data_IF_088730621335
#
_entry.id   IF_088730621335
#
_cell.length_a   1.000
_cell.length_b   1.000
_cell.length_c   1.000
_cell.angle_alpha   90.00
_cell.angle_beta   90.00
_cell.angle_gamma   90.00
#
_symmetry.space_group_name_H-M   'P 1'
#
loop_
_entity.id
_entity.type
_entity.pdbx_description
1 polymer ?
#
# COMPACT_ATOMS: atom_id res chain seq x y z
N UNK A 1 17.24 20.96 17.09
CA UNK A 1 16.91 20.66 16.87
C UNK A 1 16.40 20.25 16.63
N UNK A 2 15.78 20.69 16.15
CA UNK A 2 14.55 20.83 15.65
C UNK A 2 13.94 20.84 14.54
N UNK A 3 12.84 20.74 14.96
CA UNK A 3 12.55 20.46 13.82
C UNK A 3 11.16 20.56 13.64
N UNK A 4 10.82 20.70 13.20
CA UNK A 4 9.92 20.80 13.40
C UNK A 4 8.40 20.42 13.02
N UNK A 5 8.26 20.53 12.98
CA UNK A 5 6.88 20.30 12.04
C UNK A 5 5.84 20.24 11.90
N UNK A 6 6.35 20.25 11.46
CA UNK A 6 5.06 20.08 10.96
C UNK A 6 4.09 20.28 10.79
N UNK A 7 3.29 20.44 10.62
CA UNK A 7 3.06 20.60 10.41
C UNK A 7 1.50 20.63 10.09
N UNK A 8 1.24 20.27 10.51
CA UNK A 8 0.06 19.51 9.71
C UNK A 8 -0.39 20.24 9.82
N UNK A 9 -0.98 20.25 8.59
CA UNK A 9 -1.53 20.65 7.56
C UNK A 9 -2.98 20.45 7.44
N UNK A 10 -3.13 20.92 7.34
CA UNK A 10 -3.77 21.13 7.90
C UNK A 10 -4.94 21.73 7.23
N UNK A 11 -5.11 21.87 7.19
CA UNK A 11 -5.89 22.49 7.32
C UNK A 11 -6.75 22.92 6.41
N UNK A 12 -7.58 23.29 6.06
CA UNK A 12 -8.14 22.98 6.09
C UNK A 12 -9.26 23.30 5.54
N UNK A 13 -9.06 23.11 5.31
CA UNK A 13 -10.55 23.29 4.97
C UNK A 13 -10.78 23.98 5.00
N UNK A 14 -11.30 24.04 4.46
CA UNK A 14 -12.11 24.68 4.73
C UNK A 14 -12.68 25.64 3.32
N UNK A 15 -12.19 25.13 2.79
CA UNK A 15 -12.77 26.00 1.88
C UNK A 15 -13.13 25.25 0.92
N UNK A 16 -12.73 24.73 1.59
CA UNK A 16 -12.86 23.63 0.28
C UNK A 16 -13.71 23.63 -0.26
N UNK A 17 -14.55 24.28 -0.90
CA UNK A 17 -15.60 24.35 -0.97
C UNK A 17 -15.72 24.88 -2.42
N UNK A 18 -14.72 24.95 -2.61
CA UNK A 18 -14.66 25.91 -3.78
C UNK A 18 -14.23 24.72 -4.31
N UNK A 19 -13.88 24.31 -4.60
CA UNK A 19 -13.94 23.40 -5.30
C UNK A 19 -14.32 23.30 -6.31
N UNK A 20 -14.88 23.12 -6.77
CA UNK A 20 -15.02 23.18 -8.02
C UNK A 20 -14.69 23.89 -9.09
N UNK A 21 -13.83 24.14 -8.65
CA UNK A 21 -13.38 24.79 -9.64
C UNK A 21 -12.41 24.44 -10.40
N UNK A 22 -12.65 24.55 -11.02
CA UNK A 22 -12.18 24.09 -12.50
C UNK A 22 -10.64 24.75 -12.01
N UNK A 23 -9.91 24.49 -12.42
CA UNK A 23 -8.88 25.08 -12.73
C UNK A 23 -8.26 25.19 -11.44
N UNK A 24 -7.84 24.19 -10.32
CA UNK A 24 -7.37 24.32 -9.12
C UNK A 24 -5.53 24.85 -9.81
N UNK A 25 -5.20 25.62 -8.95
CA UNK A 25 -4.33 26.79 -8.99
C UNK A 25 -3.05 25.53 -8.67
N UNK A 26 -2.11 25.17 -9.27
CA UNK A 26 -1.13 24.18 -8.52
C UNK A 26 -0.85 24.51 -6.85
N UNK A 27 -0.20 26.15 -6.90
CA UNK A 27 0.25 26.57 -5.86
C UNK A 27 -0.79 26.18 -4.74
N UNK A 28 -1.76 25.96 -5.17
CA UNK A 28 -3.10 25.83 -4.19
C UNK A 28 -3.20 24.66 -3.24
N UNK A 29 -2.48 23.71 -4.09
CA UNK A 29 -2.73 22.33 -3.69
C UNK A 29 -2.39 22.02 -2.00
N UNK A 30 -3.63 21.48 -1.37
CA UNK A 30 -2.83 20.80 0.56
C UNK A 30 -1.57 19.97 0.44
N UNK A 31 -1.14 20.17 1.33
CA UNK A 31 -0.13 19.37 1.93
C UNK A 31 -0.86 18.27 2.91
N UNK A 32 -0.67 16.79 3.06
CA UNK A 32 -1.23 16.34 4.18
C UNK A 32 -0.46 15.88 4.85
N UNK A 33 -0.60 15.87 6.10
CA UNK A 33 0.40 14.99 7.07
C UNK A 33 -0.52 14.02 7.63
N UNK A 34 -0.03 12.39 7.70
CA UNK A 34 -0.54 12.17 8.27
C UNK A 34 0.22 10.68 9.21
N UNK A 35 -0.41 10.07 10.13
CA UNK A 35 0.42 9.19 10.96
C UNK A 35 -0.67 8.01 10.85
N UNK A 36 0.44 7.03 10.96
CA UNK A 36 -0.01 5.95 10.88
C UNK A 36 -1.08 4.86 11.96
N UNK A 37 -0.64 5.61 12.86
CA UNK A 37 -1.55 4.89 13.91
C UNK A 37 -2.88 5.34 14.26
N UNK A 38 -3.41 6.73 13.29
CA UNK A 38 -4.50 7.41 13.17
C UNK A 38 -4.99 7.18 12.03
N UNK A 39 -4.68 6.24 11.20
CA UNK A 39 -5.34 6.07 10.21
C UNK A 39 -6.04 4.54 10.60
N UNK A 40 -7.13 4.31 9.77
CA UNK A 40 -8.23 3.05 9.38
C UNK A 40 -7.32 1.86 9.81
N UNK A 41 -7.44 0.61 10.11
CA UNK A 41 -6.84 -0.22 9.86
C UNK A 41 -8.18 -1.47 9.35
N UNK A 42 -8.20 -1.32 8.07
CA UNK A 42 -8.94 -2.32 7.13
C UNK A 42 -8.75 -3.74 7.54
N UNK A 43 -9.81 -4.67 8.09
CA UNK A 43 -9.61 -6.22 8.19
C UNK A 43 -10.15 -6.72 6.90
N UNK A 44 -9.28 -7.32 5.73
CA UNK A 44 -9.48 -7.82 4.83
C UNK A 44 -10.05 -9.33 4.55
N UNK A 45 -9.18 -10.06 5.49
CA UNK A 45 -8.76 -11.52 5.85
C UNK A 45 -8.49 -11.71 7.54
N UNK A 46 -9.52 -12.79 7.74
CA UNK A 46 -8.66 -13.34 9.21
C UNK A 46 -6.89 -13.30 9.16
N UNK A 47 -6.47 -13.38 8.01
CA UNK A 47 -4.71 -13.60 8.43
C UNK A 47 -3.86 -12.26 7.60
N UNK A 48 -4.73 -11.01 7.36
CA UNK A 48 -4.41 -10.09 6.50
C UNK A 48 -5.39 -8.37 7.01
N UNK A 49 -4.77 -7.34 7.50
CA UNK A 49 -5.19 -6.05 7.46
C UNK A 49 -4.62 -5.35 6.98
N UNK A 50 -4.63 -4.08 6.41
CA UNK A 50 -4.04 -2.76 6.44
C UNK A 50 -4.22 -1.61 6.16
N UNK A 51 -3.58 -0.49 6.21
CA UNK A 51 -3.50 0.56 6.50
C UNK A 51 -3.42 1.44 4.89
N UNK A 52 -3.81 2.22 4.50
CA UNK A 52 -3.44 3.07 2.88
C UNK A 52 -3.87 4.53 2.58
N UNK A 53 -2.70 5.23 2.24
CA UNK A 53 -2.97 6.42 2.09
C UNK A 53 -2.84 6.18 0.54
N UNK A 54 -3.87 7.11 -0.09
CA UNK A 54 -3.93 7.62 -1.76
C UNK A 54 -3.28 8.69 -2.31
N UNK A 55 -2.80 9.11 -3.36
CA UNK A 55 -2.32 10.21 -3.69
C UNK A 55 -3.04 10.03 -5.15
N UNK A 56 -3.12 11.35 -5.79
CA UNK A 56 -3.20 11.28 -7.03
C UNK A 56 -2.56 10.35 -8.20
N UNK A 57 -1.00 9.88 -7.89
CA UNK A 57 -0.06 8.86 -9.07
C UNK A 57 0.12 8.15 -8.11
N UNK A 58 0.38 7.53 -6.84
CA UNK A 58 0.80 6.44 -6.04
C UNK A 58 0.03 6.27 -4.53
N UNK A 59 -0.10 5.44 -4.06
CA UNK A 59 -0.59 4.92 -3.04
C UNK A 59 0.24 4.00 -1.71
N UNK A 60 0.24 4.41 -0.75
CA UNK A 60 1.12 4.04 -0.07
C UNK A 60 0.49 2.95 0.63
N UNK A 61 0.76 1.84 1.70
CA UNK A 61 0.25 0.84 2.18
C UNK A 61 1.16 0.33 3.22
N UNK A 62 0.12 -0.21 4.60
CA UNK A 62 1.16 -1.18 4.99
C UNK A 62 0.03 -1.89 5.60
N UNK A 63 1.01 -3.28 5.07
CA UNK A 63 -0.07 -4.57 5.42
C UNK A 63 0.11 -5.63 6.11
N UNK A 64 -0.91 -5.66 7.16
CA UNK A 64 -0.11 -6.61 8.21
C UNK A 64 -0.66 -8.12 8.05
N UNK A 65 0.56 -9.07 7.88
CA UNK A 65 0.06 -10.31 7.55
C UNK A 65 0.59 -11.41 9.09
N UNK A 66 -0.08 -12.31 8.84
CA UNK A 66 -0.35 -13.14 10.06
C UNK A 66 0.87 -14.22 9.26
N UNK A 67 1.28 -14.70 9.88
CA UNK A 67 2.46 -16.24 9.70
C UNK A 67 1.37 -17.15 8.95
N UNK A 68 1.92 -17.68 7.56
CA UNK A 68 1.44 -18.43 6.96
C UNK A 68 0.18 -18.15 5.90
N UNK A 69 -0.26 -16.20 6.06
CA UNK A 69 -1.15 -15.41 5.18
C UNK A 69 -0.56 -15.63 3.42
N UNK A 70 -1.36 -16.20 2.85
CA UNK A 70 -1.04 -16.53 1.70
C UNK A 70 -2.11 -15.32 0.58
N UNK A 71 -1.27 -14.51 -0.40
CA UNK A 71 -1.62 -13.86 -1.47
C UNK A 71 -1.97 -14.62 -2.36
N UNK A 72 -3.06 -15.27 -3.04
CA UNK A 72 -2.91 -16.05 -4.17
C UNK A 72 -1.71 -15.16 -5.14
N UNK A 73 -1.49 -16.05 -6.14
CA UNK A 73 -1.26 -15.59 -7.67
C UNK A 73 -2.15 -14.61 -8.58
N UNK A 74 -1.22 -14.06 -8.48
CA UNK A 74 -2.35 -12.25 -9.35
C UNK A 74 -1.27 -11.55 -9.81
N UNK A 75 -1.63 -10.77 -11.10
CA UNK A 75 -1.01 -9.47 -11.56
C UNK A 75 -2.29 -7.91 -11.62
N UNK A 76 -1.45 -7.28 -12.18
CA UNK A 76 -2.06 -5.98 -11.81
C UNK A 76 -1.14 -4.85 -12.78
N UNK A 77 -2.17 -3.88 -13.24
CA UNK A 77 -1.17 -2.96 -14.24
C UNK A 77 -0.34 -1.73 -13.11
N UNK A 78 -0.98 -1.79 -11.95
CA UNK A 78 -0.11 -1.07 -10.80
C UNK A 78 1.93 -1.71 -10.88
N UNK A 79 2.51 -0.54 -10.98
CA UNK A 79 3.80 -1.23 -10.55
C UNK A 79 3.84 -0.76 -9.15
N UNK A 80 4.48 -2.16 -8.25
CA UNK A 80 4.92 -2.03 -6.75
C UNK A 80 5.69 -2.43 -6.71
N UNK A 81 6.42 -1.61 -5.55
CA UNK A 81 7.48 -1.38 -4.56
C UNK A 81 7.38 -2.16 -3.45
N UNK A 82 7.87 -3.22 -2.82
CA UNK A 82 7.48 -3.83 -1.43
C UNK A 82 8.72 -3.99 -0.70
N UNK A 83 8.86 -3.29 0.63
CA UNK A 83 9.34 -2.88 1.29
C UNK A 83 9.36 -3.80 2.60
N UNK A 84 9.69 -4.79 3.35
CA UNK A 84 9.50 -5.42 4.33
C UNK A 84 10.11 -4.69 5.92
N UNK A 85 9.67 -4.24 6.67
CA UNK A 85 9.60 -3.97 7.89
C UNK A 85 10.00 -4.78 9.18
N UNK A 86 8.70 -5.94 9.31
CA UNK A 86 9.36 -7.23 10.16
C UNK A 86 8.55 -8.19 9.43
N UNK A 87 9.22 -9.22 9.80
CA UNK A 87 8.84 -10.56 9.48
C UNK A 87 10.00 -10.99 8.38
N UNK A 88 8.94 -11.60 6.88
CA UNK A 88 9.39 -11.69 5.85
C UNK A 88 8.49 -12.60 4.76
N UNK A 89 8.59 -11.99 3.55
CA UNK A 89 7.35 -12.44 2.39
C UNK A 89 8.38 -13.44 1.45
N UNK A 90 7.91 -14.37 0.92
CA UNK A 90 8.44 -15.53 0.17
C UNK A 90 7.51 -15.16 -1.11
N UNK A 91 8.25 -15.12 -2.38
CA UNK A 91 7.26 -14.39 -3.51
C UNK A 91 8.31 -15.50 -4.52
N UNK A 92 6.99 -15.85 -5.00
CA UNK A 92 6.88 -16.79 -6.55
C UNK A 92 6.54 -15.95 -7.67
N UNK A 93 7.62 -16.20 -8.81
CA UNK A 93 7.47 -14.52 -9.64
C UNK A 93 7.22 -15.46 -11.05
N UNK A 94 6.19 -15.25 -11.47
CA UNK A 94 5.98 -15.88 -12.73
C UNK A 94 4.67 -16.68 -12.97
N UNK A 95 4.62 -17.25 -14.17
CA UNK A 95 3.08 -18.00 -14.22
C UNK A 95 2.92 -19.47 -13.56
N UNK A 96 4.23 -20.12 -13.89
CA UNK A 96 5.25 -21.45 -14.03
C UNK A 96 5.70 -20.90 -12.22
N UNK A 97 5.55 -19.89 -11.11
CA UNK A 97 6.36 -19.76 -10.24
C UNK A 97 7.77 -20.03 -9.99
N UNK A 98 8.41 -20.04 -11.42
CA UNK A 98 10.13 -20.88 -11.33
C UNK A 98 10.48 -20.10 -10.64
N UNK A 99 10.29 -18.75 -9.96
CA UNK A 99 11.29 -18.00 -9.42
C UNK A 99 10.70 -17.18 -7.99
N UNK A 100 11.95 -17.95 -7.21
CA UNK A 100 11.38 -17.91 -5.62
C UNK A 100 12.31 -16.88 -5.33
N UNK A 101 11.70 -15.58 -4.46
CA UNK A 101 12.84 -14.51 -3.87
C UNK A 101 12.26 -14.09 -2.28
N UNK A 102 12.96 -14.30 -1.33
CA UNK A 102 12.38 -14.09 -0.06
C UNK A 102 12.99 -12.60 0.36
N UNK A 103 12.17 -11.80 0.80
CA UNK A 103 12.31 -10.68 1.13
C UNK A 103 11.89 -10.42 2.39
N UNK A 104 13.51 -9.68 3.30
CA UNK A 104 13.46 -9.90 4.46
C UNK A 104 13.28 -8.49 4.84
N UNK A 105 13.32 -8.41 6.27
CA UNK A 105 13.49 -7.16 6.49
C UNK A 105 14.46 -6.37 6.26
N UNK A 106 14.23 -4.51 5.65
CA UNK A 106 14.99 -4.11 5.55
C UNK A 106 15.71 -4.07 3.46
N UNK A 107 15.04 -5.32 3.57
CA UNK A 107 15.32 -5.61 1.56
C UNK A 107 13.85 -5.49 1.00
N UNK A 108 13.81 -4.81 -0.69
CA UNK A 108 12.58 -4.41 -1.22
C UNK A 108 12.58 -5.46 -2.60
N UNK A 109 11.64 -5.55 -2.45
CA UNK A 109 11.22 -6.20 -4.15
C UNK A 109 10.90 -4.86 -4.79
N UNK A 110 10.45 -5.07 -6.12
CA UNK A 110 10.43 -4.17 -7.08
C UNK A 110 9.54 -5.17 -8.35
N UNK A 111 8.27 -5.03 -8.24
CA UNK A 111 6.98 -5.86 -9.17
C UNK A 111 6.88 -4.84 -10.42
N UNK A 112 7.64 -5.34 -11.28
CA UNK A 112 6.82 -4.85 -13.11
C UNK A 112 5.51 -4.80 -12.90
N UNK A 113 4.86 -4.21 -13.95
CA UNK A 113 3.48 -4.28 -14.06
C UNK A 113 2.78 -5.41 -15.06
N UNK A 114 2.02 -6.03 -14.39
CA UNK A 114 1.45 -6.94 -15.26
C UNK A 114 2.71 -8.40 -14.78
N UNK A 115 3.24 -8.54 -14.06
CA UNK A 115 3.86 -9.68 -13.55
C UNK A 115 3.00 -10.78 -12.49
N UNK A 116 2.91 -11.92 -13.05
CA UNK A 116 2.47 -12.46 -12.29
C UNK A 116 3.13 -12.86 -10.78
N UNK A 117 2.56 -12.76 -10.05
CA UNK A 117 3.13 -12.88 -8.56
C UNK A 117 1.87 -13.44 -7.49
N UNK A 118 2.45 -14.24 -6.50
CA UNK A 118 2.29 -15.03 -5.10
C UNK A 118 3.32 -14.52 -4.14
N UNK A 119 2.43 -14.55 -2.69
CA UNK A 119 3.16 -14.20 -1.81
C UNK A 119 3.03 -14.89 -0.44
N UNK A 120 3.68 -15.25 0.50
CA UNK A 120 3.85 -16.17 1.68
C UNK A 120 4.37 -15.41 3.04
N UNK A 121 3.84 -15.28 3.89
CA UNK A 121 4.12 -14.16 5.27
C UNK A 121 4.92 -15.75 5.98
N UNK A 122 6.25 -15.13 6.01
CA UNK A 122 7.13 -16.59 6.84
C UNK A 122 7.07 -16.26 8.33
N UNK A 123 6.49 -15.09 8.63
CA UNK A 123 6.32 -14.73 10.21
C UNK A 123 5.52 -13.57 9.90
N UNK A 124 4.63 -13.12 11.30
CA UNK A 124 4.20 -12.11 11.12
C UNK A 124 4.58 -10.96 10.65
N UNK A 125 4.14 -10.05 9.48
CA UNK A 125 5.10 -9.40 8.44
C UNK A 125 4.41 -7.64 9.06
N UNK A 126 4.85 -6.86 8.29
CA UNK A 126 4.66 -6.04 8.12
C UNK A 126 5.40 -5.30 7.15
N UNK A 127 4.54 -5.36 5.96
CA UNK A 127 5.02 -4.88 4.42
C UNK A 127 4.51 -3.86 4.07
N UNK A 128 5.66 -2.97 4.02
CA UNK A 128 5.06 -1.15 3.04
C UNK A 128 4.68 -1.72 1.78
N UNK A 129 3.92 -1.44 0.82
CA UNK A 129 3.63 -1.64 -0.56
C UNK A 129 3.45 -0.26 -1.04
N UNK A 130 4.04 0.08 -2.07
CA UNK A 130 3.82 1.39 -3.24
C UNK A 130 3.42 1.10 -4.05
N UNK A 131 2.44 1.96 -4.92
CA UNK A 131 1.86 1.19 -5.89
C UNK A 131 1.85 2.35 -6.69
N UNK A 132 1.91 2.62 -8.03
CA UNK A 132 1.77 3.81 -9.02
C UNK A 132 1.51 3.25 -10.19
N UNK A 133 -0.11 3.42 -10.95
CA UNK A 133 -1.03 4.29 -9.84
C UNK A 133 -1.73 3.27 -8.79
N UNK A 134 -2.50 4.06 -7.97
CA UNK A 134 -3.17 4.02 -7.06
C UNK A 134 -3.75 2.26 -7.00
N UNK A 135 -4.36 1.53 -5.98
CA UNK A 135 -4.66 0.65 -6.30
C UNK A 135 -6.19 0.79 -6.65
N UNK A 136 -6.82 1.06 -7.73
CA UNK A 136 -8.11 0.72 -7.76
C UNK A 136 -9.56 -0.11 -7.22
N UNK A 137 -8.37 -1.43 -7.18
CA UNK A 137 -9.71 -2.40 -6.36
C UNK A 137 -9.69 -2.49 -4.73
N UNK A 138 -8.50 -2.26 -4.12
CA UNK A 138 -8.29 -2.13 -3.27
C UNK A 138 -9.19 -0.80 -2.66
N UNK A 139 -9.56 0.25 -3.27
CA UNK A 139 -10.53 1.38 -2.86
C UNK A 139 -11.71 1.29 -3.34
N UNK A 140 -12.23 0.16 -4.12
CA UNK A 140 -13.33 0.00 -4.51
C UNK A 140 -13.73 -1.18 -3.49
N UNK A 141 -12.83 -1.65 -2.99
CA UNK A 141 -12.85 -3.23 -1.98
C UNK A 141 -13.49 -4.12 -2.71
N UNK A 142 -12.68 -4.46 -4.20
CA UNK A 142 -13.28 -5.28 -5.18
C UNK A 142 -12.00 -6.42 -5.64
N UNK A 143 -10.95 -6.31 -4.51
CA UNK A 143 -9.87 -7.43 -4.12
C UNK A 143 -10.29 -8.63 -3.45
N UNK A 144 -10.78 -9.36 -4.35
CA UNK A 144 -11.79 -10.31 -3.69
C UNK A 144 -10.82 -11.89 -3.37
N UNK A 145 -9.68 -11.62 -4.52
CA UNK A 145 -8.51 -12.66 -4.33
C UNK A 145 -7.74 -12.30 -2.93
N UNK A 146 -7.70 -11.20 -1.96
CA UNK A 146 -7.20 -10.96 -0.79
C UNK A 146 -8.10 -11.59 0.05
N UNK A 147 -9.54 -11.25 -0.40
CA UNK A 147 -10.85 -11.30 0.56
C UNK A 147 -11.26 -12.77 1.07
N UNK A 148 -10.60 -13.74 0.72
CA UNK A 148 -11.13 -15.25 0.82
C UNK A 148 -11.06 -15.52 2.24
N UNK A 149 -11.76 -16.57 2.61
CA UNK A 149 -11.86 -16.76 4.38
C UNK A 149 -11.72 -18.46 4.32
#
# INVERSE_FOLDING_TARGET
MGVSPVMQSSINDQHGQDTHATGVNMDERQVTFYRWEDMPKEEVSDMLDRRLITCDRMMLTHVYLKKGAIVPQHSHENEQITYILEGGLRFWIGKDESQVIDVLPGEVLHIPSHVLHKAEALEDTVDVDIFSPPRQDWLDKTDDYLRQK
#
